data_IF_465994845367
#
_entry.id   IF_465994845367
#
_cell.length_a   1.000
_cell.length_b   1.000
_cell.length_c   1.000
_cell.angle_alpha   90.00
_cell.angle_beta   90.00
_cell.angle_gamma   90.00
#
_symmetry.space_group_name_H-M   'P 1'
#
loop_
_entity.id
_entity.type
_entity.pdbx_description
1 polymer ?
#
# COMPACT_ATOMS: atom_id res chain seq x y z
N UNK A 1 -1.85 57.55 13.56
CA UNK A 1 -1.31 56.41 12.44
C UNK A 1 -1.12 55.22 13.62
N UNK A 2 -0.94 55.26 15.25
CA UNK A 2 -0.81 54.95 16.22
C UNK A 2 -1.33 53.31 16.32
N UNK A 3 -2.76 53.78 16.16
CA UNK A 3 -4.01 53.26 17.06
C UNK A 3 -4.18 51.67 16.10
N UNK A 4 -4.23 52.52 14.29
CA UNK A 4 -4.47 51.28 13.12
C UNK A 4 -3.17 50.08 13.29
N UNK A 5 -1.81 50.35 13.59
CA UNK A 5 -0.85 48.97 14.08
C UNK A 5 -0.72 48.40 14.69
N UNK A 6 -1.48 48.56 16.01
CA UNK A 6 -1.92 48.12 17.02
C UNK A 6 -3.24 47.10 17.10
N UNK A 7 -3.99 47.12 16.01
CA UNK A 7 -5.29 46.59 15.74
C UNK A 7 -4.94 45.83 15.18
N UNK A 8 -4.13 45.96 14.12
CA UNK A 8 -3.92 45.26 13.21
C UNK A 8 -2.74 43.89 13.84
N UNK A 9 -1.75 43.88 14.71
CA UNK A 9 -0.63 43.51 15.22
C UNK A 9 -2.03 42.38 16.59
N UNK A 10 -2.84 43.05 17.06
CA UNK A 10 -3.82 41.90 18.36
C UNK A 10 -4.70 41.07 17.12
N UNK A 11 -4.80 41.49 15.77
CA UNK A 11 -5.41 40.21 14.99
C UNK A 11 -4.78 39.39 14.66
N UNK A 12 -3.24 40.10 14.14
CA UNK A 12 -2.27 38.99 13.57
C UNK A 12 -2.04 37.70 15.07
N UNK A 13 -1.38 38.25 15.63
CA UNK A 13 -1.69 37.63 17.25
C UNK A 13 -2.62 36.54 17.80
N UNK A 14 -4.13 37.10 17.44
CA UNK A 14 -5.35 36.24 17.93
C UNK A 14 -5.15 35.18 16.74
N UNK A 15 -5.07 35.58 15.50
CA UNK A 15 -4.66 34.56 14.20
C UNK A 15 -3.87 33.56 14.37
N UNK A 16 -2.64 34.15 14.90
CA UNK A 16 -1.63 33.03 14.99
C UNK A 16 -1.44 32.10 16.39
N UNK A 17 -2.36 32.04 17.54
CA UNK A 17 -2.34 31.63 18.60
C UNK A 17 -3.63 30.72 18.49
N UNK A 18 -4.59 31.29 17.66
CA UNK A 18 -5.62 30.31 17.17
C UNK A 18 -4.96 29.08 16.04
N UNK A 19 -4.14 29.49 15.06
CA UNK A 19 -3.42 28.42 14.19
C UNK A 19 -2.84 27.75 15.13
N UNK A 20 -2.25 27.96 15.91
CA UNK A 20 -1.42 27.73 16.71
C UNK A 20 -1.37 26.31 17.78
N UNK A 21 -3.13 26.89 18.26
CA UNK A 21 -4.27 26.18 18.50
C UNK A 21 -4.48 24.95 18.13
N UNK A 22 -5.33 25.24 16.70
CA UNK A 22 -5.79 24.21 15.93
C UNK A 22 -4.47 22.96 15.89
N UNK A 23 -3.03 23.81 15.17
CA UNK A 23 -1.95 23.10 14.58
C UNK A 23 -1.72 21.86 15.92
N UNK A 24 -1.76 22.29 17.37
CA UNK A 24 -1.71 21.54 18.31
C UNK A 24 -2.56 20.16 19.02
N UNK A 25 -3.89 20.84 18.50
CA UNK A 25 -5.05 20.31 18.31
C UNK A 25 -5.75 19.14 17.41
N UNK A 26 -4.75 19.24 16.16
CA UNK A 26 -4.97 18.53 15.08
C UNK A 26 -4.79 16.96 15.35
N UNK A 27 -3.75 16.63 16.02
CA UNK A 27 -3.34 14.94 15.82
C UNK A 27 -4.05 14.62 17.14
N UNK A 28 -4.44 15.14 18.05
CA UNK A 28 -5.09 14.93 19.12
C UNK A 28 -6.86 14.44 18.89
N UNK A 29 -7.65 15.15 17.58
CA UNK A 29 -8.37 15.01 17.43
C UNK A 29 -8.48 14.31 16.16
N UNK A 30 -7.60 14.05 15.44
CA UNK A 30 -7.23 13.05 14.20
C UNK A 30 -6.90 11.26 14.89
N UNK A 31 -6.42 11.57 16.38
CA UNK A 31 -6.35 10.08 17.09
C UNK A 31 -7.80 9.60 17.35
N UNK A 32 -8.16 10.73 18.30
CA UNK A 32 -9.57 10.26 19.10
C UNK A 32 -10.35 9.85 17.64
N UNK A 33 -10.63 10.54 16.98
CA UNK A 33 -11.56 10.57 15.51
C UNK A 33 -11.05 9.06 14.59
N UNK A 34 -10.02 9.04 14.56
CA UNK A 34 -9.39 8.33 13.94
C UNK A 34 -10.20 6.96 13.45
N UNK A 35 -11.34 6.49 13.88
CA UNK A 35 -12.22 5.16 13.22
C UNK A 35 -12.88 5.87 12.42
N UNK A 36 -13.26 7.06 11.79
CA UNK A 36 -14.09 8.28 10.94
C UNK A 36 -13.05 8.66 10.12
N UNK A 37 -11.63 9.20 10.74
CA UNK A 37 -10.68 9.93 9.41
C UNK A 37 -10.01 9.02 8.67
N UNK A 38 -9.72 7.60 9.45
CA UNK A 38 -8.72 6.57 8.80
C UNK A 38 -9.01 5.87 7.17
N UNK A 39 -10.57 5.52 7.60
CA UNK A 39 -11.56 5.26 6.23
C UNK A 39 -11.38 6.43 5.36
N UNK A 40 -11.77 7.76 5.56
CA UNK A 40 -12.12 8.70 4.61
C UNK A 40 -10.74 9.38 4.29
N UNK A 41 -9.49 8.78 4.76
CA UNK A 41 -8.24 9.58 3.99
C UNK A 41 -7.92 7.95 3.33
N UNK A 42 -8.17 6.86 3.87
CA UNK A 42 -7.89 5.50 2.47
C UNK A 42 -8.27 6.04 1.54
N UNK A 43 -10.34 6.25 1.66
CA UNK A 43 -10.72 6.27 0.59
C UNK A 43 -10.22 7.48 -0.45
N UNK A 44 -9.80 8.64 0.05
CA UNK A 44 -9.10 9.92 -0.63
C UNK A 44 -8.03 9.19 -1.19
N UNK A 45 -7.30 8.37 -1.04
CA UNK A 45 -6.02 7.68 -1.50
C UNK A 45 -6.78 7.03 -2.83
N UNK A 46 -7.07 5.79 -2.44
CA UNK A 46 -7.93 5.42 -3.22
C UNK A 46 -8.49 5.82 -4.61
N UNK A 47 -9.46 6.81 -4.25
CA UNK A 47 -10.21 7.67 -5.01
C UNK A 47 -9.03 7.90 -6.27
N UNK A 48 -7.80 8.86 -5.53
CA UNK A 48 -6.96 9.40 -6.77
C UNK A 48 -5.96 8.03 -7.68
N UNK A 49 -5.92 7.00 -7.00
CA UNK A 49 -5.67 5.88 -7.87
C UNK A 49 -6.43 5.17 -8.71
N UNK A 50 -7.90 4.96 -7.88
CA UNK A 50 -8.98 4.67 -8.79
C UNK A 50 -9.74 5.79 -10.18
N UNK A 51 -9.13 7.14 -10.26
CA UNK A 51 -9.81 7.71 -10.80
C UNK A 51 -9.03 7.96 -12.50
N UNK A 52 -8.00 7.33 -12.64
CA UNK A 52 -7.74 7.66 -14.03
C UNK A 52 -8.48 6.08 -14.86
N UNK A 53 -8.73 5.23 -14.16
CA UNK A 53 -8.81 4.12 -14.14
C UNK A 53 -10.71 4.51 -14.53
N UNK A 54 -11.79 4.80 -14.09
CA UNK A 54 -13.48 5.42 -13.54
C UNK A 54 -13.18 6.67 -15.24
N UNK A 55 -12.12 7.36 -15.09
CA UNK A 55 -12.32 8.31 -15.85
C UNK A 55 -11.90 8.04 -17.89
N UNK A 56 -11.20 6.88 -17.54
CA UNK A 56 -11.37 5.86 -18.84
C UNK A 56 -12.75 5.06 -19.48
N UNK A 57 -12.96 4.67 -18.30
CA UNK A 57 -14.08 3.46 -17.92
C UNK A 57 -15.63 4.69 -18.82
N UNK A 58 -15.70 5.81 -17.71
CA UNK A 58 -16.50 7.14 -18.14
C UNK A 58 -16.28 7.11 -19.40
N UNK A 59 -15.33 7.41 -19.93
CA UNK A 59 -14.89 7.61 -21.31
C UNK A 59 -15.32 7.36 -22.59
N UNK A 60 -15.65 5.85 -22.29
CA UNK A 60 -16.18 4.59 -23.25
C UNK A 60 -18.39 5.03 -23.19
N UNK A 61 -18.65 5.82 -22.33
CA UNK A 61 -19.76 5.95 -22.47
C UNK A 61 -20.38 5.33 -21.39
N UNK A 62 -19.69 4.89 -20.62
CA UNK A 62 -20.70 4.20 -19.52
C UNK A 62 -20.79 5.46 -18.41
N UNK A 63 -22.72 5.16 -17.99
CA UNK A 63 -22.55 6.31 -16.40
C UNK A 63 -22.23 6.06 -15.61
N UNK A 64 -21.44 7.33 -15.08
CA UNK A 64 -20.70 7.71 -14.14
C UNK A 64 -20.32 6.93 -12.46
N UNK A 65 -21.91 6.83 -12.61
CA UNK A 65 -21.98 5.42 -11.41
C UNK A 65 -21.16 4.00 -11.77
N UNK A 66 -21.72 3.38 -13.02
CA UNK A 66 -21.18 2.46 -13.23
C UNK A 66 -19.89 1.95 -13.42
N UNK A 67 -19.12 3.20 -14.34
CA UNK A 67 -17.69 3.73 -14.43
C UNK A 67 -16.86 3.58 -12.95
N UNK A 68 -18.01 4.00 -11.79
CA UNK A 68 -17.37 4.12 -10.31
C UNK A 68 -17.26 2.61 -9.82
N UNK A 69 -18.23 1.97 -9.91
CA UNK A 69 -18.39 0.36 -9.53
C UNK A 69 -17.56 -0.56 -10.15
N UNK A 70 -16.95 -0.50 -11.60
CA UNK A 70 -16.24 -1.33 -11.95
C UNK A 70 -15.22 -0.78 -11.67
N UNK A 71 -14.62 0.65 -11.48
CA UNK A 71 -13.06 0.95 -11.21
C UNK A 71 -12.94 0.38 -10.06
N UNK A 72 -13.87 0.07 -8.90
CA UNK A 72 -13.79 -0.04 -7.03
C UNK A 72 -13.25 -1.87 -7.55
N UNK A 73 -14.60 -2.30 -8.24
CA UNK A 73 -14.44 -4.01 -8.39
C UNK A 73 -12.73 -4.10 -9.51
N UNK A 74 -12.40 -3.44 -10.39
CA UNK A 74 -11.04 -4.07 -10.88
C UNK A 74 -10.13 -3.88 -9.92
N UNK A 75 -10.33 -2.97 -8.85
CA UNK A 75 -9.31 -2.75 -7.81
C UNK A 75 -9.68 -4.37 -6.75
N UNK A 76 -10.50 -4.28 -6.66
CA UNK A 76 -10.79 -4.94 -5.50
C UNK A 76 -10.76 -6.79 -6.09
N UNK A 77 -10.41 -6.86 -7.43
CA UNK A 77 -10.53 -8.41 -8.24
C UNK A 77 -8.99 -8.29 -8.01
N UNK A 78 -8.36 -7.23 -8.47
CA UNK A 78 -6.81 -7.27 -8.70
C UNK A 78 -5.96 -7.20 -7.19
N UNK A 79 -6.58 -6.86 -5.71
CA UNK A 79 -5.93 -7.46 -4.46
C UNK A 79 -6.22 -8.80 -4.42
N UNK A 80 -7.30 -9.52 -5.13
CA UNK A 80 -7.91 -10.71 -4.73
C UNK A 80 -6.98 -11.58 -5.22
N UNK A 81 -6.94 -11.10 -6.61
CA UNK A 81 -6.03 -12.11 -7.85
C UNK A 81 -4.49 -12.26 -7.36
N UNK A 82 -4.02 -10.85 -6.55
CA UNK A 82 -2.38 -10.72 -6.17
C UNK A 82 -2.25 -11.94 -5.29
N UNK A 83 -3.13 -11.43 -4.17
CA UNK A 83 -2.94 -12.38 -3.08
C UNK A 83 -3.43 -13.79 -3.51
N UNK A 84 -3.85 -14.43 -4.00
CA UNK A 84 -4.33 -15.67 -4.50
C UNK A 84 -2.85 -16.01 -5.19
N UNK A 85 -2.44 -15.64 -6.42
CA UNK A 85 -1.12 -15.12 -6.75
C UNK A 85 0.06 -15.89 -6.53
N UNK A 86 0.23 -15.36 -5.07
CA UNK A 86 1.47 -15.05 -4.31
C UNK A 86 1.58 -15.99 -3.11
N UNK A 87 0.22 -15.82 -2.27
CA UNK A 87 -0.19 -16.47 -1.15
C UNK A 87 0.05 -17.93 -0.97
N UNK A 88 -0.67 -18.08 -1.81
CA UNK A 88 -0.71 -19.67 -2.22
C UNK A 88 0.97 -20.55 -2.26
N UNK A 89 1.44 -19.92 -3.38
CA UNK A 89 2.94 -20.70 -3.25
C UNK A 89 3.93 -20.59 -2.07
N UNK A 90 3.46 -19.07 -1.50
CA UNK A 90 3.87 -18.87 -0.41
C UNK A 90 4.14 -19.88 0.75
N UNK A 91 2.82 -20.23 1.52
CA UNK A 91 2.06 -21.19 1.96
C UNK A 91 2.70 -22.69 1.92
N UNK A 92 2.76 -22.99 0.60
CA UNK A 92 3.63 -24.29 0.42
C UNK A 92 4.97 -24.74 0.42
N UNK A 93 5.50 -23.44 0.33
CA UNK A 93 7.01 -23.02 0.53
C UNK A 93 7.56 -23.13 1.98
N UNK A 94 6.70 -22.74 2.58
CA UNK A 94 6.58 -22.67 3.78
C UNK A 94 6.57 -23.31 5.02
N UNK A 95 5.44 -24.41 4.31
CA UNK A 95 5.20 -25.42 4.93
C UNK A 95 6.53 -26.70 4.50
N UNK A 96 7.23 -26.38 3.09
CA UNK A 96 8.62 -27.04 2.97
C UNK A 96 9.25 -26.82 3.26
N UNK A 97 9.58 -25.80 4.00
CA UNK A 97 11.14 -25.53 4.23
C UNK A 97 11.68 -26.03 4.97
N UNK A 98 11.42 -26.90 6.39
CA UNK A 98 11.62 -27.52 7.19
C UNK A 98 12.65 -28.97 6.44
N UNK A 99 11.83 -28.90 5.29
CA UNK A 99 12.18 -30.61 4.51
C UNK A 99 13.33 -29.90 3.36
N UNK A 100 13.45 -28.80 3.28
CA UNK A 100 14.63 -28.14 2.40
C UNK A 100 15.75 -28.06 3.48
N UNK A 101 15.74 -27.42 5.17
CA UNK A 101 16.45 -27.38 5.64
C UNK A 101 17.20 -28.87 5.99
N UNK A 102 16.05 -29.96 5.97
CA UNK A 102 17.33 -31.40 6.23
C UNK A 102 17.64 -31.81 5.17
N UNK A 103 17.09 -31.22 3.46
CA UNK A 103 17.96 -31.52 2.56
C UNK A 103 19.61 -31.00 2.86
N UNK A 104 19.17 -30.05 2.87
CA UNK A 104 20.43 -28.90 2.76
C UNK A 104 21.53 -29.70 4.01
N UNK A 105 21.24 -30.09 5.51
CA UNK A 105 21.96 -30.59 6.42
C UNK A 105 22.35 -32.03 6.10
N UNK A 106 21.87 -32.66 5.45
CA UNK A 106 22.57 -34.12 4.95
C UNK A 106 23.25 -33.90 4.02
N UNK A 107 22.98 -33.04 3.08
CA UNK A 107 23.76 -32.81 1.61
C UNK A 107 25.45 -32.28 2.29
N UNK A 108 25.01 -31.11 3.40
CA UNK A 108 26.49 -30.68 3.77
C UNK A 108 27.27 -31.22 5.16
N UNK A 109 26.66 -32.97 5.41
CA UNK A 109 26.89 -33.96 6.46
C UNK A 109 27.87 -34.98 5.76
N UNK A 110 27.07 -35.09 4.05
CA UNK A 110 27.87 -35.72 2.87
C UNK A 110 29.49 -34.85 2.64
N UNK A 111 29.18 -33.71 2.38
CA UNK A 111 30.38 -32.69 2.05
C UNK A 111 31.10 -32.91 3.27
N UNK A 112 30.59 -32.60 4.38
CA UNK A 112 31.65 -32.49 5.62
C UNK A 112 31.89 -33.87 5.70
N UNK A 113 31.72 -34.82 5.57
CA UNK A 113 32.12 -36.13 5.62
C UNK A 113 33.32 -36.45 4.60
N UNK A 114 33.05 -35.95 3.46
CA UNK A 114 33.98 -36.38 2.61
C UNK A 114 35.03 -35.20 2.43
N UNK A 115 35.28 -33.95 3.46
CA UNK A 115 36.54 -32.95 4.10
C UNK A 115 36.72 -33.28 5.19
N UNK A 116 36.11 -34.61 5.98
CA UNK A 116 36.33 -34.95 7.43
C UNK A 116 37.43 -34.52 8.18
N UNK A 117 38.74 -34.56 7.27
CA UNK A 117 39.99 -34.41 7.75
C UNK A 117 40.42 -32.62 8.46
N UNK A 118 39.52 -31.86 7.89
CA UNK A 118 39.25 -30.47 8.56
C UNK A 118 37.95 -30.22 9.53
N UNK A 119 37.65 -31.38 9.54
CA UNK A 119 36.14 -31.21 10.84
C UNK A 119 37.19 -31.43 12.26
N UNK A 120 38.15 -32.10 12.11
CA UNK A 120 38.51 -32.80 13.57
C UNK A 120 39.54 -31.74 14.22
N UNK A 121 40.06 -30.48 13.34
CA UNK A 121 40.73 -29.29 13.87
C UNK A 121 39.43 -27.75 14.41
N UNK A 122 38.42 -28.40 13.60
CA UNK A 122 37.86 -27.25 14.52
C UNK A 122 36.67 -27.71 15.34
N UNK A 123 36.36 -28.76 15.77
CA UNK A 123 36.07 -29.37 16.84
C UNK A 123 36.79 -29.01 18.33
N UNK A 124 38.37 -29.12 18.11
CA UNK A 124 39.02 -28.53 19.33
C UNK A 124 38.84 -26.83 19.74
N UNK A 125 38.19 -26.18 18.17
CA UNK A 125 37.96 -24.91 18.68
C UNK A 125 36.90 -24.56 19.13
N UNK A 126 35.91 -24.96 18.82
CA UNK A 126 34.23 -25.32 18.87
C UNK A 126 33.72 -25.67 20.82
N UNK A 127 34.73 -26.79 21.68
CA UNK A 127 34.53 -26.53 22.48
C UNK A 127 34.67 -25.57 23.61
N UNK A 128 35.74 -24.62 22.72
CA UNK A 128 35.84 -23.11 23.71
C UNK A 128 35.09 -21.96 23.72
N UNK A 129 33.89 -22.02 22.44
CA UNK A 129 32.84 -21.06 22.39
C UNK A 129 31.82 -21.93 21.89
N UNK A 130 31.05 -21.94 23.05
CA UNK A 130 29.93 -22.33 23.06
C UNK A 130 28.34 -21.22 22.71
N UNK A 131 28.02 -21.26 21.95
CA UNK A 131 26.35 -21.09 21.62
C UNK A 131 26.26 -21.35 20.49
N UNK A 132 24.56 -21.52 20.21
CA UNK A 132 23.65 -21.92 19.34
C UNK A 132 22.44 -20.83 19.62
N UNK A 133 22.13 -20.03 18.56
CA UNK A 133 20.62 -19.38 18.74
C UNK A 133 19.44 -19.71 17.75
N UNK A 134 18.53 -20.11 18.05
CA UNK A 134 17.52 -20.30 17.11
C UNK A 134 16.99 -19.01 17.17
N UNK A 135 16.75 -19.05 15.61
CA UNK A 135 15.89 -17.42 15.17
C UNK A 135 14.73 -17.81 14.85
N UNK A 136 13.65 -17.15 15.82
CA UNK A 136 12.48 -17.67 15.41
C UNK A 136 11.43 -16.26 14.80
N UNK A 137 11.04 -16.74 13.52
CA UNK A 137 10.48 -15.94 12.56
C UNK A 137 9.60 -15.92 12.95
N UNK A 138 9.16 -14.90 13.36
CA UNK A 138 7.12 -14.37 14.15
C UNK A 138 6.91 -14.34 12.64
N UNK A 139 5.86 -15.40 12.60
CA UNK A 139 5.04 -15.52 11.37
C UNK A 139 4.07 -14.37 11.46
N UNK A 140 4.12 -13.09 10.30
CA UNK A 140 3.35 -12.47 10.29
C UNK A 140 1.61 -13.11 10.24
N UNK A 141 0.54 -12.79 10.65
CA UNK A 141 -0.49 -13.37 10.26
C UNK A 141 -0.81 -13.19 8.88
N UNK A 142 -1.39 -14.02 7.87
CA UNK A 142 -1.68 -14.57 6.53
C UNK A 142 -2.61 -13.16 6.48
N UNK A 143 -2.72 -12.39 5.32
CA UNK A 143 -4.04 -12.05 5.15
C UNK A 143 -5.41 -12.51 5.06
N UNK A 144 -5.38 -13.56 4.71
CA UNK A 144 -6.24 -14.80 4.59
C UNK A 144 -6.58 -15.22 5.86
N UNK A 145 -5.78 -15.39 7.14
CA UNK A 145 -5.70 -15.73 8.42
C UNK A 145 -6.92 -14.41 9.09
N UNK A 146 -5.93 -13.20 8.72
CA UNK A 146 -6.61 -12.16 9.33
C UNK A 146 -8.02 -11.44 8.74
N UNK A 147 -8.43 -12.25 7.73
CA UNK A 147 -9.64 -12.30 6.94
C UNK A 147 -11.00 -13.09 7.89
N UNK A 148 -10.62 -14.69 8.08
CA UNK A 148 -10.98 -15.47 8.68
C UNK A 148 -11.14 -15.27 10.32
N UNK A 149 -10.53 -14.79 10.97
CA UNK A 149 -10.36 -14.10 12.41
C UNK A 149 -10.53 -12.71 12.13
N UNK A 150 -11.47 -11.74 11.33
CA UNK A 150 -11.72 -10.28 10.93
C UNK A 150 -12.55 -10.44 12.43
N UNK A 151 -12.23 -9.01 13.20
CA UNK A 151 -13.46 -8.73 14.08
C UNK A 151 -14.66 -8.28 13.22
N UNK A 152 -15.32 -8.04 13.91
CA UNK A 152 -16.70 -7.38 13.28
C UNK A 152 -16.49 -5.98 12.67
N UNK A 153 -15.37 -5.30 13.62
CA UNK A 153 -15.06 -3.56 13.31
C UNK A 153 -14.30 -3.83 11.60
N UNK A 154 -13.27 -4.95 11.54
CA UNK A 154 -12.44 -5.11 10.60
C UNK A 154 -13.50 -4.59 9.20
N UNK A 155 -14.25 -5.59 9.64
CA UNK A 155 -15.42 -5.65 7.98
C UNK A 155 -16.46 -4.43 7.95
N UNK A 156 -16.45 -3.63 8.90
CA UNK A 156 -17.60 -2.90 9.11
C UNK A 156 -16.33 -1.87 8.63
N UNK A 157 -15.27 -1.59 8.75
CA UNK A 157 -14.32 -0.56 8.93
C UNK A 157 -13.76 -0.34 7.03
N UNK A 158 -13.19 -1.75 6.89
CA UNK A 158 -13.11 -2.37 5.67
C UNK A 158 -14.70 -1.73 4.22
N UNK A 159 -15.82 -1.96 4.91
CA UNK A 159 -16.97 -1.76 3.88
C UNK A 159 -17.34 -0.23 4.42
N UNK A 160 -17.16 0.47 5.18
CA UNK A 160 -17.35 1.70 5.07
C UNK A 160 -15.75 2.63 4.22
N UNK A 161 -15.06 2.21 4.46
CA UNK A 161 -13.83 2.31 3.46
C UNK A 161 -14.11 2.21 1.98
N UNK A 162 -14.40 0.96 1.84
CA UNK A 162 -15.04 1.12 0.25
C UNK A 162 -16.02 2.00 -0.14
N UNK A 163 -17.24 1.73 0.88
CA UNK A 163 -18.21 3.06 0.42
C UNK A 163 -17.93 4.40 -0.05
N UNK A 164 -17.17 4.43 1.45
CA UNK A 164 -16.27 5.94 0.60
C UNK A 164 -15.65 6.39 -0.34
N UNK A 165 -14.76 4.74 -0.78
CA UNK A 165 -13.96 5.15 -2.08
C UNK A 165 -14.89 5.11 -2.98
N UNK A 166 -15.80 4.64 -3.25
CA UNK A 166 -17.08 4.26 -4.30
C UNK A 166 -18.08 5.71 -4.49
N UNK A 167 -18.34 6.38 -3.55
CA UNK A 167 -18.64 7.78 -3.47
C UNK A 167 -18.06 8.74 -3.70
N UNK A 168 -16.92 8.80 -3.30
CA UNK A 168 -15.84 10.28 -3.52
C UNK A 168 -15.32 9.60 -5.18
N UNK A 169 -14.82 8.40 -5.48
CA UNK A 169 -14.60 8.19 -7.33
C UNK A 169 -15.95 8.55 -7.83
N UNK A 170 -17.56 8.66 -7.62
CA UNK A 170 -18.36 8.92 -8.30
C UNK A 170 -18.71 10.43 -7.96
N UNK A 171 -18.21 10.97 -6.48
CA UNK A 171 -18.68 12.43 -6.59
C UNK A 171 -17.34 13.03 -7.80
N UNK A 172 -16.24 12.42 -7.74
CA UNK A 172 -15.64 13.29 -8.73
C UNK A 172 -15.76 14.08 -10.24
N UNK A 173 -16.88 13.51 -10.59
CA UNK A 173 -17.46 14.21 -12.33
C UNK A 173 -18.02 15.80 -11.35
N UNK A 174 -19.10 15.52 -10.94
CA UNK A 174 -19.95 16.39 -10.15
C UNK A 174 -18.98 17.67 -9.66
N UNK A 175 -18.20 17.25 -8.88
CA UNK A 175 -17.31 18.24 -8.18
C UNK A 175 -16.24 19.10 -9.04
N UNK A 176 -16.12 18.35 -10.29
CA UNK A 176 -15.54 19.09 -11.54
C UNK A 176 -15.76 19.64 -12.29
N UNK A 177 -17.31 19.11 -12.48
CA UNK A 177 -18.34 20.13 -12.95
C UNK A 177 -18.55 21.77 -12.27
N UNK A 178 -18.82 21.25 -11.36
CA UNK A 178 -19.59 22.82 -10.09
C UNK A 178 -18.27 23.69 -10.37
N UNK A 179 -17.05 22.86 -10.13
CA UNK A 179 -15.86 23.94 -9.86
C UNK A 179 -15.57 24.79 -11.25
N UNK A 180 -16.00 24.33 -12.60
CA UNK A 180 -16.00 24.98 -13.63
C UNK A 180 -17.00 25.83 -14.12
N UNK A 181 -18.70 25.51 -13.59
CA UNK A 181 -19.58 26.20 -13.55
C UNK A 181 -19.89 27.44 -12.00
N UNK A 182 -19.33 26.91 -11.33
CA UNK A 182 -19.53 28.15 -9.87
C UNK A 182 -17.64 29.13 -10.05
N UNK A 183 -17.84 29.90 -11.58
CA UNK A 183 -16.92 30.51 -11.76
C UNK A 183 -17.18 32.36 -11.13
N UNK A 184 -17.81 32.59 -10.74
CA UNK A 184 -18.50 34.11 -10.13
C UNK A 184 -17.86 34.45 -8.88
N UNK A 185 -17.78 33.72 -8.05
CA UNK A 185 -17.46 34.67 -6.55
C UNK A 185 -16.23 34.50 -5.86
N UNK A 186 -15.15 33.41 -5.88
CA UNK A 186 -13.88 33.16 -4.75
C UNK A 186 -12.90 32.43 -5.56
N UNK A 187 -12.23 33.62 -6.28
CA UNK A 187 -10.69 33.81 -6.72
C UNK A 187 -9.63 33.05 -5.64
N UNK A 188 -9.92 32.90 -4.71
CA UNK A 188 -8.70 32.05 -3.77
C UNK A 188 -9.18 30.50 -3.81
N UNK A 189 -10.36 30.08 -3.65
CA UNK A 189 -11.21 28.81 -3.34
C UNK A 189 -10.65 28.20 -4.79
N UNK A 190 -10.65 28.55 -6.01
CA UNK A 190 -10.79 28.19 -7.61
C UNK A 190 -9.60 28.08 -7.74
N UNK A 191 -8.15 28.61 -6.99
CA UNK A 191 -6.47 28.34 -7.52
C UNK A 191 -6.25 27.32 -6.53
N UNK A 192 -6.81 26.99 -4.94
CA UNK A 192 -6.38 25.94 -4.39
C UNK A 192 -7.36 24.61 -4.80
N UNK A 193 -8.54 24.59 -5.45
CA UNK A 193 -8.52 23.80 -6.24
C UNK A 193 -8.55 23.23 -7.54
N UNK A 194 -7.67 23.71 -8.50
CA UNK A 194 -6.50 23.94 -9.24
C UNK A 194 -5.47 22.96 -8.90
N UNK A 195 -4.84 23.26 -7.73
CA UNK A 195 -3.50 22.73 -7.38
C UNK A 195 -3.60 21.78 -6.89
N UNK A 196 -4.93 20.96 -5.90
CA UNK A 196 -5.26 20.15 -5.48
C UNK A 196 -5.96 19.17 -6.39
N UNK A 197 -6.66 19.83 -7.78
CA UNK A 197 -6.28 18.35 -9.39
C UNK A 197 -5.14 18.47 -9.71
N UNK A 198 -4.17 19.33 -10.03
CA UNK A 198 -2.98 19.29 -10.71
C UNK A 198 -2.33 18.37 -9.86
N UNK A 199 -2.49 18.27 -8.33
CA UNK A 199 -1.27 17.02 -8.12
C UNK A 199 -2.16 15.79 -7.57
N UNK A 200 -3.74 15.68 -7.72
CA UNK A 200 -4.13 14.42 -7.87
C UNK A 200 -3.77 13.75 -9.16
N UNK A 201 -3.65 14.49 -10.79
CA UNK A 201 -3.62 14.20 -11.56
C UNK A 201 -2.21 14.33 -11.90
N UNK A 202 -0.90 14.55 -11.31
CA UNK A 202 0.18 14.14 -10.61
C UNK A 202 0.36 12.87 -10.36
N UNK A 203 -0.21 12.98 -9.23
CA UNK A 203 0.14 11.56 -8.60
C UNK A 203 -0.58 10.43 -8.74
N UNK A 204 -1.93 10.60 -9.62
CA UNK A 204 -2.60 8.97 -10.44
C UNK A 204 -1.28 8.98 -11.47
N UNK A 205 -0.76 9.92 -12.08
CA UNK A 205 0.19 9.50 -13.66
C UNK A 205 0.61 8.90 -13.10
N UNK A 206 1.75 9.19 -11.86
CA UNK A 206 3.31 8.49 -11.71
C UNK A 206 2.52 7.07 -10.44
N UNK A 207 1.56 7.04 -9.88
CA UNK A 207 0.95 5.91 -9.53
C UNK A 207 1.20 4.82 -10.90
N UNK A 208 0.29 5.57 -11.82
CA UNK A 208 -0.04 4.95 -13.04
C UNK A 208 1.39 4.22 -13.67
N UNK A 209 2.22 4.76 -14.01
CA UNK A 209 3.85 4.78 -14.48
C UNK A 209 4.67 3.54 -13.69
N UNK A 210 4.66 3.72 -11.99
CA UNK A 210 4.92 2.94 -11.72
C UNK A 210 4.26 1.56 -11.66
N UNK A 211 2.93 1.29 -11.46
CA UNK A 211 2.18 0.21 -11.85
C UNK A 211 2.51 -0.52 -12.97
N UNK A 212 2.98 0.20 -14.40
CA UNK A 212 3.20 -0.40 -15.75
C UNK A 212 4.71 -1.04 -15.63
N UNK A 213 5.62 -0.34 -14.62
CA UNK A 213 6.94 -0.51 -14.64
C UNK A 213 6.89 -1.86 -14.06
N UNK A 214 6.45 -1.81 -12.76
CA UNK A 214 6.47 -3.25 -11.50
C UNK A 214 6.02 -4.17 -12.30
N UNK A 215 4.62 -3.97 -13.17
CA UNK A 215 3.64 -5.09 -14.37
C UNK A 215 5.13 -5.46 -15.00
N UNK A 216 5.81 -4.49 -15.66
CA UNK A 216 7.16 -5.25 -16.36
C UNK A 216 8.12 -6.19 -15.57
N UNK A 217 8.66 -5.32 -14.78
CA UNK A 217 9.34 -6.13 -13.86
C UNK A 217 9.20 -7.81 -13.50
N UNK A 218 7.65 -7.65 -13.12
CA UNK A 218 7.00 -8.98 -12.73
C UNK A 218 6.76 -9.70 -13.95
N UNK A 219 6.67 -9.39 -15.39
CA UNK A 219 6.36 -10.21 -15.97
C UNK A 219 7.62 -10.99 -16.12
N UNK A 220 8.74 -10.19 -16.57
CA UNK A 220 10.13 -10.57 -16.77
C UNK A 220 10.98 -11.66 -15.66
N UNK A 221 10.46 -11.53 -14.42
CA UNK A 221 11.13 -11.84 -13.53
C UNK A 221 10.31 -13.35 -13.59
N UNK A 222 9.03 -13.27 -13.53
CA UNK A 222 8.09 -15.02 -13.81
C UNK A 222 8.91 -15.15 -14.64
N UNK A 223 8.98 -14.94 -16.38
CA UNK A 223 9.59 -15.55 -17.36
C UNK A 223 11.21 -16.00 -17.37
N UNK A 224 11.55 -15.48 -16.90
CA UNK A 224 12.70 -15.68 -15.97
C UNK A 224 12.85 -16.65 -15.04
N UNK A 225 11.88 -17.17 -14.29
CA UNK A 225 12.01 -17.97 -13.16
C UNK A 225 10.99 -19.26 -13.77
N UNK A 226 10.35 -19.38 -14.99
CA UNK A 226 9.57 -20.24 -15.69
C UNK A 226 10.62 -20.60 -16.61
N UNK A 227 11.37 -19.66 -17.34
CA UNK A 227 12.72 -20.51 -18.07
C UNK A 227 13.91 -21.13 -17.18
N UNK A 228 14.07 -20.67 -15.93
CA UNK A 228 15.07 -21.43 -15.09
C UNK A 228 14.61 -23.03 -14.19
N UNK A 229 13.46 -23.10 -14.99
CA UNK A 229 12.37 -23.95 -14.60
C UNK A 229 12.28 -24.12 -12.65
N UNK A 230 11.94 -22.97 -11.88
CA UNK A 230 12.12 -22.61 -10.79
C UNK A 230 10.31 -23.17 -10.37
N UNK A 231 10.02 -23.42 -9.62
CA UNK A 231 8.45 -23.92 -8.96
C UNK A 231 8.24 -22.47 -8.69
N UNK A 232 6.42 -22.28 -9.32
CA UNK A 232 5.64 -21.19 -8.59
C UNK A 232 6.26 -19.55 -9.41
N UNK A 233 6.28 -19.65 -10.47
CA UNK A 233 7.28 -18.81 -11.38
C UNK A 233 6.08 -17.24 -11.33
N UNK A 234 4.96 -17.61 -11.47
CA UNK A 234 3.70 -16.30 -11.00
C UNK A 234 3.91 -16.22 -9.73
N UNK A 235 4.43 -16.92 -8.21
CA UNK A 235 4.67 -16.05 -7.11
C UNK A 235 6.00 -14.89 -7.02
N UNK A 236 6.84 -15.55 -7.69
CA UNK A 236 8.62 -14.71 -7.95
C UNK A 236 8.02 -13.50 -8.97
N UNK A 237 7.45 -13.37 -10.05
CA UNK A 237 7.34 -12.50 -10.63
C UNK A 237 6.72 -11.37 -9.98
N UNK A 238 5.04 -11.77 -9.28
CA UNK A 238 4.69 -11.02 -8.50
C UNK A 238 5.14 -10.40 -7.23
N UNK A 239 6.39 -11.35 -6.69
CA UNK A 239 6.66 -10.85 -5.24
C UNK A 239 7.75 -9.35 -6.04
N UNK A 240 8.33 -9.91 -6.75
CA UNK A 240 8.87 -8.88 -7.56
C UNK A 240 8.45 -7.45 -8.43
N UNK A 241 7.18 -7.68 -8.53
CA UNK A 241 6.22 -6.41 -8.65
C UNK A 241 6.38 -5.74 -7.65
N UNK A 242 5.64 -6.17 -6.45
CA UNK A 242 5.18 -5.93 -5.14
C UNK A 242 6.59 -4.91 -4.12
N UNK A 243 7.62 -5.76 -4.08
CA UNK A 243 8.40 -5.44 -3.70
C UNK A 243 9.48 -4.34 -4.01
N UNK A 244 9.42 -3.82 -6.01
CA UNK A 244 9.96 -2.87 -6.56
C UNK A 244 8.72 -1.84 -6.55
N UNK A 245 7.23 -1.74 -5.76
CA UNK A 245 6.69 -0.98 -5.48
C UNK A 245 7.26 -0.19 -3.62
N UNK A 246 8.14 -0.55 -3.45
CA UNK A 246 8.41 -0.34 -2.09
C UNK A 246 9.53 0.74 -2.49
N UNK A 247 9.45 1.64 -2.30
CA UNK A 247 10.93 2.37 -2.86
C UNK A 247 11.93 2.43 -1.64
N UNK A 248 13.20 1.74 -2.63
CA UNK A 248 14.54 1.47 -1.79
C UNK A 248 14.97 3.02 -0.85
#
# INVERSE_FOLDING_TARGET
>A
MTFAAQELRLISALVLILGLGLFLALPFVLSIGSVVFLPLVTALILTIVLSPLADKLAGWGLPNVVASLIALLVLLAGIVLAGLLILQPAIVLFDTLPAILDQIGQRFTELREQFGWLTVASKRLSELTGHSGNEVVVASPSVLEQFAYATPSVILETLLTLLMTFFMVEARVRMRRRLLLERADFGASLKAARVIRDVQDRVAAYILTVTWINAGVGLIVGLAAWAFGLDAPVMWGGLAAILNFLPY
#
